data_IF_113145247890
#
_entry.id   IF_113145247890
#
_cell.length_a   1.000
_cell.length_b   1.000
_cell.length_c   1.000
_cell.angle_alpha   90.00
_cell.angle_beta   90.00
_cell.angle_gamma   90.00
#
_symmetry.space_group_name_H-M   'P 1'
#
loop_
_entity.id
_entity.type
_entity.pdbx_description
1 polymer ?
#
# COMPACT_ATOMS: atom_id res chain seq x y z
N UNK A 1 20.70 7.50 -26.23
CA UNK A 1 20.30 9.13 -27.12
C UNK A 1 19.00 8.47 -27.55
N UNK A 2 17.58 8.72 -27.28
CA UNK A 2 16.79 8.19 -27.30
C UNK A 2 15.66 9.21 -27.39
N UNK A 3 15.21 9.44 -28.63
CA UNK A 3 13.79 10.49 -29.16
C UNK A 3 12.73 10.22 -28.50
N UNK A 4 12.37 11.16 -27.81
CA UNK A 4 11.30 11.30 -27.53
C UNK A 4 10.46 11.81 -28.65
N UNK A 5 8.82 10.53 -28.84
CA UNK A 5 7.97 10.82 -29.73
C UNK A 5 7.00 11.47 -29.05
N UNK A 6 7.19 13.05 -29.76
CA UNK A 6 5.96 13.48 -29.90
C UNK A 6 4.79 13.03 -30.95
N UNK A 7 3.40 12.76 -30.48
CA UNK A 7 2.36 12.50 -30.90
C UNK A 7 1.83 13.59 -30.85
N UNK A 8 1.36 14.64 -31.60
CA UNK A 8 0.38 15.86 -31.91
C UNK A 8 -0.63 15.26 -32.18
N UNK A 9 -1.91 14.70 -31.06
CA UNK A 9 -3.62 14.45 -31.48
C UNK A 9 -4.12 16.01 -31.47
N UNK A 10 -4.14 16.88 -32.22
CA UNK A 10 -5.11 17.70 -31.42
C UNK A 10 -6.85 17.60 -31.33
N UNK A 11 -7.05 17.63 -30.46
CA UNK A 11 -8.15 18.06 -29.33
C UNK A 11 -8.77 18.98 -29.74
N UNK A 12 -9.24 19.91 -30.80
CA UNK A 12 -10.39 20.71 -30.59
C UNK A 12 -9.58 22.16 -30.70
N UNK A 13 -10.40 23.16 -30.99
CA UNK A 13 -9.68 24.65 -30.90
C UNK A 13 -9.03 25.37 -29.45
N UNK A 14 -8.09 24.58 -28.49
CA UNK A 14 -7.31 24.33 -28.07
C UNK A 14 -5.46 23.97 -28.12
N UNK A 15 -4.78 24.64 -27.40
CA UNK A 15 -3.34 24.76 -27.97
C UNK A 15 -3.03 23.48 -27.04
N UNK A 16 -4.24 22.26 -26.42
CA UNK A 16 -3.01 21.03 -25.63
C UNK A 16 -2.56 20.53 -26.87
N UNK A 17 -1.77 19.61 -26.11
CA UNK A 17 -0.57 19.15 -26.34
C UNK A 17 0.01 17.71 -25.83
N UNK A 18 -0.61 16.77 -26.39
CA UNK A 18 -0.18 15.55 -25.50
C UNK A 18 1.69 15.58 -24.87
N UNK A 19 1.82 15.18 -23.96
CA UNK A 19 3.35 15.29 -23.54
C UNK A 19 3.33 13.80 -22.79
N UNK A 20 4.36 12.90 -23.96
CA UNK A 20 4.42 11.89 -22.82
C UNK A 20 6.25 12.05 -22.29
N UNK A 21 5.87 11.56 -21.10
CA UNK A 21 6.78 11.84 -20.09
C UNK A 21 7.39 10.11 -19.82
N UNK A 22 9.09 10.22 -19.87
CA UNK A 22 9.92 8.91 -19.72
C UNK A 22 9.74 8.66 -18.04
N UNK A 23 9.66 7.26 -18.37
CA UNK A 23 8.93 6.71 -16.94
C UNK A 23 8.96 4.84 -17.58
N UNK A 24 9.25 4.01 -16.02
CA UNK A 24 9.39 2.99 -16.25
C UNK A 24 8.26 2.03 -16.62
N UNK A 25 8.36 0.94 -17.33
CA UNK A 25 7.27 0.29 -18.04
C UNK A 25 7.40 -1.14 -16.89
N UNK A 26 5.75 -1.33 -16.37
CA UNK A 26 5.21 -2.31 -15.80
C UNK A 26 5.82 -3.77 -16.57
N UNK A 27 6.16 -4.78 -15.66
CA UNK A 27 6.88 -5.59 -16.72
C UNK A 27 5.05 -6.51 -16.56
N UNK A 28 4.41 -6.85 -15.21
CA UNK A 28 3.30 -7.72 -15.30
C UNK A 28 2.14 -7.36 -15.34
N UNK A 29 0.78 -8.16 -15.20
CA UNK A 29 -0.19 -7.66 -15.66
C UNK A 29 -0.93 -7.14 -14.74
N UNK A 30 -0.52 -6.93 -13.46
CA UNK A 30 -1.17 -6.45 -11.77
C UNK A 30 -1.19 -5.03 -11.37
N UNK A 31 -0.16 -4.94 -11.35
CA UNK A 31 -0.05 -3.78 -10.36
C UNK A 31 0.09 -2.32 -11.53
N UNK A 32 -0.49 -2.76 -12.45
CA UNK A 32 -0.80 -1.19 -12.74
C UNK A 32 -1.44 0.45 -11.80
N UNK A 33 -2.50 0.20 -11.35
CA UNK A 33 -2.59 0.97 -10.26
C UNK A 33 -1.96 1.40 -9.17
N UNK A 34 -0.89 0.47 -8.69
CA UNK A 34 0.07 0.96 -7.77
C UNK A 34 2.04 1.35 -8.60
N UNK A 35 1.71 1.52 -9.61
CA UNK A 35 2.76 2.36 -10.84
C UNK A 35 1.79 3.71 -10.95
N UNK A 36 0.63 3.76 -11.00
CA UNK A 36 -0.43 5.17 -10.99
C UNK A 36 0.10 5.82 -9.88
N UNK A 37 0.05 5.37 -9.11
CA UNK A 37 -0.03 6.02 -7.54
C UNK A 37 1.44 6.64 -7.05
N UNK A 38 2.64 5.72 -7.71
CA UNK A 38 4.16 6.26 -7.41
C UNK A 38 4.00 7.09 -8.34
N UNK A 39 3.75 6.97 -9.82
CA UNK A 39 3.21 8.39 -10.86
C UNK A 39 3.04 9.62 -10.40
N UNK A 40 1.94 9.51 -9.63
CA UNK A 40 1.10 10.46 -8.77
C UNK A 40 1.62 11.20 -7.88
N UNK A 41 2.42 10.30 -6.76
CA UNK A 41 3.27 10.98 -5.91
C UNK A 41 4.60 11.40 -6.14
N UNK A 42 4.99 11.04 -7.35
CA UNK A 42 6.35 11.38 -7.45
C UNK A 42 5.70 12.96 -7.95
N UNK A 43 4.76 13.28 -9.06
CA UNK A 43 4.66 14.53 -9.84
C UNK A 43 4.61 15.06 -8.61
N UNK A 44 3.76 15.42 -7.55
CA UNK A 44 2.94 15.52 -6.82
C UNK A 44 4.57 16.20 -5.79
N UNK A 45 5.50 15.01 -5.48
CA UNK A 45 6.57 15.20 -4.58
C UNK A 45 7.86 16.23 -5.48
N UNK A 46 7.36 16.11 -6.99
CA UNK A 46 8.74 16.95 -7.67
C UNK A 46 9.90 15.85 -7.58
N UNK A 47 9.76 14.34 -7.77
CA UNK A 47 10.92 13.55 -7.46
C UNK A 47 10.56 12.93 -9.22
N UNK A 48 11.92 12.23 -9.49
CA UNK A 48 11.97 11.27 -10.55
C UNK A 48 11.31 10.69 -10.84
N UNK A 49 9.98 10.74 -12.53
CA UNK A 49 9.31 9.06 -12.28
C UNK A 49 10.34 8.02 -12.33
N UNK A 50 11.20 7.87 -12.59
CA UNK A 50 12.27 6.53 -12.58
C UNK A 50 12.34 6.05 -11.49
N UNK A 51 12.21 6.59 -10.24
CA UNK A 51 12.75 6.67 -8.93
C UNK A 51 11.41 5.73 -8.21
N UNK A 52 10.83 4.87 -9.10
CA UNK A 52 10.06 3.52 -8.80
C UNK A 52 10.75 2.31 -7.63
N UNK A 53 9.53 2.68 -6.45
CA UNK A 53 9.62 1.46 -5.47
C UNK A 53 9.63 0.02 -6.21
N UNK A 54 9.97 -0.99 -5.46
CA UNK A 54 9.44 -2.69 -5.58
C UNK A 54 7.84 -1.94 -5.20
N UNK A 55 6.87 -2.97 -6.22
CA UNK A 55 5.60 -2.75 -6.02
C UNK A 55 4.96 -3.45 -5.00
N UNK A 56 5.44 -4.54 -3.83
CA UNK A 56 4.94 -5.06 -2.80
C UNK A 56 5.38 -4.24 -1.88
N UNK A 57 6.85 -3.41 -1.81
CA UNK A 57 6.95 -2.81 -1.12
C UNK A 57 6.02 -1.83 -0.37
N UNK A 58 6.28 -1.13 -1.57
CA UNK A 58 4.99 0.42 -1.75
C UNK A 58 3.71 -0.21 -1.51
N UNK A 59 3.11 -1.19 -2.02
CA UNK A 59 1.32 -1.61 -1.12
C UNK A 59 1.80 -2.01 0.08
N UNK A 60 2.87 -2.69 0.88
CA UNK A 60 2.97 -2.75 2.40
C UNK A 60 2.88 -1.21 2.81
N UNK A 61 3.74 -0.21 2.29
CA UNK A 61 3.47 0.96 2.82
C UNK A 61 2.20 2.17 2.77
N UNK A 62 1.93 1.71 1.52
CA UNK A 62 0.74 2.19 1.44
C UNK A 62 -0.96 2.02 2.50
N UNK A 63 -0.60 0.52 2.67
CA UNK A 63 -1.36 -0.48 3.78
C UNK A 63 -1.29 -0.02 5.18
N UNK A 64 -0.03 0.07 5.39
CA UNK A 64 0.44 0.82 6.48
C UNK A 64 -0.44 2.53 6.90
N UNK A 65 -0.20 3.34 5.42
CA UNK A 65 -0.53 4.41 5.83
C UNK A 65 -1.98 4.63 5.92
N UNK A 66 -2.91 3.82 5.27
CA UNK A 66 -4.16 4.14 5.19
C UNK A 66 -4.61 2.85 6.54
N UNK A 67 -4.21 2.51 6.94
CA UNK A 67 -4.13 1.49 8.29
C UNK A 67 -4.37 2.79 9.50
N UNK A 68 -2.95 3.59 9.13
CA UNK A 68 -2.65 4.71 10.71
C UNK A 68 -4.04 5.71 10.46
N UNK A 69 -4.90 5.84 9.61
CA UNK A 69 -5.95 6.75 9.18
C UNK A 69 -7.04 6.55 9.09
N UNK A 70 -7.02 4.92 9.68
CA UNK A 70 -8.57 4.31 8.99
C UNK A 70 -9.14 4.58 10.85
N UNK A 71 -10.67 4.72 11.11
CA UNK A 71 -11.48 5.00 11.81
C UNK A 71 -12.09 3.50 12.48
N UNK A 72 -11.86 3.23 13.62
CA UNK A 72 -12.51 2.26 14.52
C UNK A 72 -12.76 0.92 13.55
N UNK A 73 -11.59 0.15 13.37
CA UNK A 73 -11.77 -1.65 12.91
C UNK A 73 -11.40 -2.58 13.65
N UNK A 74 -12.02 -2.17 15.02
CA UNK A 74 -11.70 -3.91 15.99
C UNK A 74 -12.75 -4.66 15.82
N UNK A 75 -13.37 -4.52 14.57
CA UNK A 75 -14.29 -5.79 13.89
C UNK A 75 -13.76 -6.05 13.03
N UNK A 76 -12.62 -6.27 12.57
CA UNK A 76 -12.11 -6.22 11.31
C UNK A 76 -10.59 -7.10 11.05
N UNK A 77 -10.26 -8.01 10.67
CA UNK A 77 -8.99 -8.35 10.66
C UNK A 77 -7.90 -7.77 9.62
N UNK A 78 -6.74 -7.20 10.22
CA UNK A 78 -5.71 -6.40 9.78
C UNK A 78 -4.95 -7.05 8.68
N UNK A 79 -5.21 -8.30 8.14
CA UNK A 79 -4.79 -8.58 7.40
C UNK A 79 -5.48 -9.29 6.11
N UNK A 80 -6.49 -9.68 6.83
CA UNK A 80 -7.69 -10.31 5.17
C UNK A 80 -8.86 -9.09 5.20
N UNK A 81 -8.79 -7.80 6.11
CA UNK A 81 -10.01 -7.33 6.27
C UNK A 81 -11.22 -7.98 6.23
N UNK A 82 -11.42 -9.21 6.74
CA UNK A 82 -12.67 -9.87 6.86
C UNK A 82 -12.86 -9.45 8.69
N UNK A 83 -15.03 -9.50 7.90
CA UNK A 83 -15.32 -9.27 9.06
C UNK A 83 -15.37 -10.46 9.91
N UNK A 84 -15.50 -10.36 11.40
CA UNK A 84 -15.89 -11.21 13.01
C UNK A 84 -16.39 -12.54 12.36
N UNK A 85 -15.75 -13.68 12.30
CA UNK A 85 -15.85 -14.94 12.74
C UNK A 85 -15.17 -14.70 14.09
N UNK A 86 -15.72 -15.67 15.20
CA UNK A 86 -15.85 -15.61 16.83
C UNK A 86 -14.59 -15.53 17.19
N UNK A 87 -13.51 -15.43 16.47
CA UNK A 87 -12.46 -15.64 16.61
C UNK A 87 -10.87 -14.40 16.50
N UNK A 88 -11.55 -12.97 16.63
CA UNK A 88 -10.40 -12.20 16.81
C UNK A 88 -9.47 -12.11 17.93
N UNK A 89 -8.23 -11.61 17.78
CA UNK A 89 -7.14 -11.65 18.61
C UNK A 89 -6.64 -10.26 18.14
N UNK A 90 -7.06 -9.67 19.42
CA UNK A 90 -6.99 -7.95 19.57
C UNK A 90 -5.32 -7.74 20.14
N UNK A 91 -4.50 -7.07 19.68
CA UNK A 91 -3.32 -6.48 19.62
C UNK A 91 -3.70 -5.37 21.20
N UNK A 92 -2.57 -5.56 22.01
CA UNK A 92 -2.66 -4.90 23.32
C UNK A 92 -2.04 -3.35 23.63
N UNK A 93 -1.52 -2.98 22.44
CA UNK A 93 -1.13 -2.17 22.05
C UNK A 93 -2.18 -1.01 21.16
N UNK A 94 -2.79 -1.42 20.49
CA UNK A 94 -4.08 -0.61 19.57
C UNK A 94 -5.08 -0.87 19.31
N UNK A 95 -5.60 -2.09 19.41
CA UNK A 95 -6.77 -2.92 19.76
C UNK A 95 -7.16 -3.15 18.43
N UNK A 96 -6.24 -3.36 17.39
CA UNK A 96 -6.50 -4.04 15.95
C UNK A 96 -6.40 -5.06 15.93
N UNK A 97 -7.97 -5.98 15.44
CA UNK A 97 -8.14 -6.76 15.51
C UNK A 97 -7.45 -7.95 14.25
N UNK A 98 -6.85 -9.17 14.70
CA UNK A 98 -6.28 -10.15 13.97
C UNK A 98 -6.95 -11.38 13.88
N UNK A 99 -7.68 -12.07 12.84
CA UNK A 99 -8.19 -13.34 12.77
C UNK A 99 -7.80 -14.46 12.92
N UNK A 100 -7.75 -15.44 13.65
CA UNK A 100 -7.04 -16.68 13.89
C UNK A 100 -6.09 -17.45 13.20
N UNK A 101 -6.65 -17.44 11.98
CA UNK A 101 -6.18 -18.20 10.44
C UNK A 101 -5.14 -17.19 10.10
N UNK A 102 -5.54 -15.73 10.08
CA UNK A 102 -4.08 -14.61 9.59
C UNK A 102 -2.84 -14.64 10.86
N UNK A 103 -3.34 -14.79 12.28
CA UNK A 103 -2.67 -14.85 13.16
C UNK A 103 -1.56 -16.24 13.15
N UNK A 104 -2.01 -17.26 12.67
CA UNK A 104 -1.04 -18.34 12.45
C UNK A 104 -0.44 -17.80 11.51
N UNK A 105 -1.07 -17.69 10.17
CA UNK A 105 -0.02 -17.72 8.75
C UNK A 105 1.57 -16.27 8.90
N UNK A 106 0.83 -14.95 9.72
CA UNK A 106 1.67 -13.79 9.75
C UNK A 106 2.35 -13.87 11.27
N UNK A 107 2.23 -14.26 12.44
CA UNK A 107 2.89 -13.88 13.30
C UNK A 107 3.28 -15.19 14.38
N UNK A 108 3.53 -16.21 13.50
CA UNK A 108 3.61 -17.72 14.12
C UNK A 108 3.27 -17.83 15.15
N UNK A 109 3.05 -19.49 15.40
CA UNK A 109 2.34 -19.26 16.87
C UNK A 109 2.76 -19.74 17.83
N UNK A 110 4.13 -19.13 18.24
CA UNK A 110 4.64 -19.53 19.33
C UNK A 110 4.25 -18.32 20.74
N UNK A 111 3.65 -17.14 20.00
CA UNK A 111 2.90 -16.41 21.40
C UNK A 111 1.75 -17.50 22.14
N UNK A 112 2.34 -17.92 23.01
CA UNK A 112 1.94 -18.65 23.86
C UNK A 112 0.98 -18.15 24.89
N UNK A 113 0.51 -16.52 24.81
CA UNK A 113 0.01 -16.05 25.82
C UNK A 113 -1.17 -15.06 24.87
N UNK A 114 -1.56 -15.31 24.26
CA UNK A 114 -3.07 -14.66 22.99
C UNK A 114 -3.16 -12.80 24.02
N UNK A 115 -2.62 -12.71 25.30
CA UNK A 115 -3.18 -11.46 26.09
C UNK A 115 -1.99 -10.18 25.80
N UNK A 116 -0.65 -10.91 25.41
CA UNK A 116 0.58 -10.62 25.09
C UNK A 116 0.75 -10.36 23.29
N UNK A 117 -0.12 -10.41 22.58
CA UNK A 117 -0.48 -10.49 21.34
C UNK A 117 0.04 -8.77 20.91
N UNK A 118 1.21 -8.85 19.87
CA UNK A 118 1.46 -6.94 19.69
C UNK A 118 1.13 -7.54 17.88
N UNK A 119 0.70 -6.48 17.22
CA UNK A 119 0.23 -6.90 15.62
C UNK A 119 1.74 -5.96 15.48
N UNK A 120 1.54 -6.57 13.61
CA UNK A 120 2.84 -6.01 13.22
C UNK A 120 2.84 -4.76 13.21
N UNK A 121 2.31 -3.39 12.85
CA UNK A 121 2.29 -2.48 13.40
C UNK A 121 2.95 -1.64 14.40
N UNK A 122 2.53 -2.56 15.38
CA UNK A 122 3.05 -1.88 16.69
C UNK A 122 4.17 -2.26 17.09
N UNK A 123 4.69 -3.90 16.39
CA UNK A 123 6.12 -3.73 16.42
C UNK A 123 7.47 -3.31 15.57
N UNK A 124 6.95 -2.82 14.59
CA UNK A 124 7.33 -1.80 13.39
C UNK A 124 7.01 -0.55 13.49
N UNK A 125 6.16 -0.23 14.01
CA UNK A 125 6.12 1.37 13.72
C UNK A 125 6.40 1.49 15.75
N UNK A 126 7.75 1.70 16.11
CA UNK A 126 8.47 2.35 17.12
C UNK A 126 8.20 3.56 16.68
N UNK A 127 7.39 4.76 17.49
CA UNK A 127 6.70 5.67 17.85
C UNK A 127 7.79 6.97 16.71
N UNK A 128 7.48 7.40 15.58
CA UNK A 128 8.00 8.45 15.04
C UNK A 128 7.26 9.87 15.64
#
# INVERSE_FOLDING_TARGET
>A
MHLSRHVKRQLGETNWVDYEIEHPYQKDTYNCGVYCCQFIEALVTQTALQNISDPNNYRKQMKMLLLKYRNNVEKECLHCEGGAGQSLLKCHTCLQSVDRMCFKQYYNSKIADEKLFQCYLCLHNKRF
#
